data_IF_165441064286
#
_entry.id   IF_165441064286
#
_cell.length_a   1.000
_cell.length_b   1.000
_cell.length_c   1.000
_cell.angle_alpha   90.00
_cell.angle_beta   90.00
_cell.angle_gamma   90.00
#
_symmetry.space_group_name_H-M   'P 1'
#
loop_
_entity.id
_entity.type
_entity.pdbx_description
1 polymer ?
#
# COMPACT_ATOMS: atom_id res chain seq x y z
N UNK A 1 -13.69 -24.67 -1.15
CA UNK A 1 -12.35 -25.84 -1.49
C UNK A 1 -10.86 -25.26 -2.12
N UNK A 2 -11.35 -24.75 -3.19
CA UNK A 2 -9.97 -24.02 -4.32
C UNK A 2 -9.54 -22.79 -2.48
N UNK A 3 -9.99 -21.65 -2.53
CA UNK A 3 -9.78 -20.65 -1.44
C UNK A 3 -8.44 -21.53 -0.50
N UNK A 4 -9.26 -22.63 -0.06
CA UNK A 4 -8.47 -23.27 1.62
C UNK A 4 -6.92 -23.90 0.44
N UNK A 5 -6.84 -24.20 -0.31
CA UNK A 5 -5.96 -25.05 -1.39
C UNK A 5 -4.98 -22.92 -1.65
N UNK A 6 -5.47 -22.57 -2.36
CA UNK A 6 -4.86 -21.51 -2.79
C UNK A 6 -3.89 -20.69 -1.40
N UNK A 7 -4.57 -20.73 -0.34
CA UNK A 7 -4.41 -19.76 0.73
C UNK A 7 -2.85 -20.86 1.68
N UNK A 8 -3.40 -22.24 1.78
CA UNK A 8 -2.40 -22.72 2.29
C UNK A 8 -1.21 -22.73 1.21
N UNK A 9 -1.22 -22.67 -0.31
CA UNK A 9 -0.04 -22.47 -1.25
C UNK A 9 0.47 -21.34 -1.06
N UNK A 10 -0.29 -20.04 -0.69
CA UNK A 10 0.21 -18.72 -0.40
C UNK A 10 1.09 -18.40 1.00
N UNK A 11 0.46 -19.37 2.04
CA UNK A 11 1.27 -19.50 3.51
C UNK A 11 2.51 -20.73 3.22
N UNK A 12 2.43 -21.36 2.31
CA UNK A 12 4.09 -22.15 1.93
C UNK A 12 4.91 -22.20 1.42
N UNK A 13 4.83 -21.31 0.17
CA UNK A 13 5.16 -21.00 -1.12
C UNK A 13 6.19 -19.61 -0.97
N UNK A 14 5.48 -18.97 -0.27
CA UNK A 14 6.57 -17.42 0.18
C UNK A 14 5.51 -16.44 0.28
N UNK A 15 5.23 -15.61 1.53
CA UNK A 15 4.55 -14.40 1.45
C UNK A 15 4.58 -13.09 0.58
N UNK A 16 4.94 -12.79 -0.39
CA UNK A 16 4.99 -12.05 -1.40
C UNK A 16 4.11 -11.67 -2.48
N UNK A 17 3.65 -10.86 -2.92
CA UNK A 17 2.40 -9.82 -3.79
C UNK A 17 2.77 -10.88 -5.24
N UNK A 18 3.77 -11.42 -5.75
CA UNK A 18 3.56 -11.99 -6.36
C UNK A 18 3.44 -13.39 -7.08
N UNK A 19 3.57 -14.02 -5.87
CA UNK A 19 2.84 -15.29 -5.68
C UNK A 19 1.85 -15.00 -5.44
N UNK A 20 0.76 -14.43 -4.84
CA UNK A 20 -0.44 -14.07 -4.12
C UNK A 20 -1.26 -13.86 -5.87
N UNK A 21 -0.66 -13.19 -7.05
CA UNK A 21 -1.24 -12.55 -7.81
C UNK A 21 -1.19 -13.79 -8.70
N UNK A 22 0.08 -14.64 -8.96
CA UNK A 22 0.01 -15.80 -9.58
C UNK A 22 -1.43 -17.06 -9.29
N UNK A 23 -1.60 -16.63 -7.91
CA UNK A 23 -3.12 -18.28 -7.91
C UNK A 23 -4.40 -16.89 -7.31
N UNK A 24 -4.49 -15.55 -7.70
CA UNK A 24 -5.43 -14.52 -7.27
C UNK A 24 -6.87 -15.37 -8.15
N UNK A 25 -6.68 -16.03 -9.70
CA UNK A 25 -7.05 -16.37 -10.51
C UNK A 25 -8.48 -17.62 -9.74
N UNK A 26 -7.90 -18.01 -9.27
CA UNK A 26 -8.43 -19.09 -8.08
C UNK A 26 -8.92 -19.03 -7.07
N UNK A 27 -8.65 -17.52 -6.11
CA UNK A 27 -9.27 -17.36 -5.35
C UNK A 27 -10.51 -15.98 -4.75
N UNK A 28 -11.58 -16.53 -4.05
CA UNK A 28 -12.02 -15.28 -3.86
C UNK A 28 -11.69 -13.62 -3.47
N UNK A 29 -12.36 -13.35 -4.03
CA UNK A 29 -11.79 -11.61 -3.18
C UNK A 29 -11.65 -11.29 -2.28
N UNK A 30 -12.06 -11.88 -1.46
CA UNK A 30 -12.47 -11.75 0.02
C UNK A 30 -11.49 -12.64 0.42
N UNK A 31 -10.80 -13.61 0.14
CA UNK A 31 -9.67 -14.24 0.58
C UNK A 31 -8.29 -13.44 -0.02
N UNK A 32 -8.57 -13.05 -0.61
CA UNK A 32 -7.84 -12.19 -1.84
C UNK A 32 -7.12 -10.51 -1.08
N UNK A 33 -8.04 -10.24 -0.09
CA UNK A 33 -7.93 -9.24 0.47
C UNK A 33 -7.46 -9.30 1.74
N UNK A 34 -8.25 -10.36 2.17
CA UNK A 34 -7.28 -10.76 3.73
C UNK A 34 -5.98 -11.20 3.62
N UNK A 35 -5.62 -12.11 2.45
CA UNK A 35 -3.96 -12.06 2.22
C UNK A 35 -3.03 -10.73 1.58
N UNK A 36 -4.06 -9.83 1.20
CA UNK A 36 -3.29 -8.41 0.65
C UNK A 36 -3.06 -7.57 2.39
N UNK A 37 -4.33 -7.42 2.79
CA UNK A 37 -3.69 -6.97 3.66
C UNK A 37 -3.03 -7.78 5.00
N UNK A 38 -2.45 -8.74 4.85
CA UNK A 38 -1.40 -9.57 5.87
C UNK A 38 -0.16 -9.31 4.95
N UNK A 39 0.10 -9.84 3.97
CA UNK A 39 1.00 -9.08 3.68
C UNK A 39 1.53 -7.66 3.63
N UNK A 40 1.05 -6.66 3.58
CA UNK A 40 0.82 -5.29 3.56
C UNK A 40 1.76 -5.00 5.18
N UNK A 41 0.55 -4.93 5.97
CA UNK A 41 0.78 -5.29 7.29
C UNK A 41 2.29 -5.78 7.83
N UNK A 42 2.36 -6.96 7.40
CA UNK A 42 3.61 -7.53 8.07
C UNK A 42 5.15 -6.99 6.86
N UNK A 43 4.81 -5.93 5.83
CA UNK A 43 5.83 -5.14 5.66
C UNK A 43 6.49 -6.05 4.35
N UNK A 44 5.88 -6.87 3.76
CA UNK A 44 6.19 -7.81 2.80
C UNK A 44 5.99 -7.09 1.43
N UNK A 45 5.25 -5.75 1.18
CA UNK A 45 4.67 -5.14 -0.23
C UNK A 45 4.72 -3.89 -0.01
N UNK A 46 4.86 -3.26 -1.17
CA UNK A 46 4.78 -1.66 -1.39
C UNK A 46 3.94 -1.82 -2.61
N UNK A 47 3.87 -0.39 -3.32
CA UNK A 47 3.60 0.55 -4.13
C UNK A 47 3.32 -0.89 -5.17
N UNK A 48 4.21 -0.96 -5.79
CA UNK A 48 4.34 -2.07 -7.01
C UNK A 48 3.93 -3.12 -6.67
N UNK A 49 4.43 -3.95 -5.45
CA UNK A 49 3.38 -5.13 -5.00
C UNK A 49 1.95 -5.17 -5.40
N UNK A 50 1.61 -3.78 -4.74
CA UNK A 50 -0.39 -3.51 -4.49
C UNK A 50 -0.89 -3.80 -5.97
N UNK A 51 0.20 -3.02 -7.15
CA UNK A 51 -0.70 -2.57 -7.90
C UNK A 51 -0.82 -4.25 -8.69
N UNK A 52 0.06 -4.80 -8.65
CA UNK A 52 0.51 -5.94 -9.17
C UNK A 52 -0.47 -7.16 -9.27
N UNK A 53 -1.30 -7.04 -7.66
CA UNK A 53 -2.50 -7.60 -7.27
C UNK A 53 -3.62 -6.88 -7.25
N UNK A 54 -3.89 -5.24 -7.50
CA UNK A 54 -4.78 -4.40 -7.25
C UNK A 54 -6.25 -5.24 -8.21
N UNK A 55 -6.19 -5.77 -9.29
CA UNK A 55 -6.71 -6.13 -10.05
C UNK A 55 -8.24 -7.00 -9.82
N UNK A 56 -7.64 -8.16 -8.74
CA UNK A 56 -8.18 -8.62 -7.86
C UNK A 56 -8.71 -8.54 -6.61
N UNK A 57 -8.39 -7.23 -6.24
CA UNK A 57 -9.11 -6.75 -5.13
C UNK A 57 -9.76 -6.17 -4.77
N UNK A 58 -10.91 -6.20 -3.82
CA UNK A 58 -12.16 -5.14 -3.43
C UNK A 58 -11.33 -3.43 -3.19
N UNK A 59 -11.69 -2.62 -3.49
CA UNK A 59 -11.33 -1.18 -3.77
C UNK A 59 -11.09 -0.58 -2.12
N UNK A 60 -11.98 -1.32 -1.11
CA UNK A 60 -11.79 -0.87 0.38
C UNK A 60 -10.39 -1.46 0.87
N UNK A 61 -10.25 -2.61 0.27
CA UNK A 61 -8.82 -3.54 0.72
C UNK A 61 -7.80 -2.82 -0.33
N UNK A 62 -7.65 -2.08 -1.44
CA UNK A 62 -6.70 -1.70 -1.98
C UNK A 62 -6.28 -0.21 -1.09
N UNK A 63 -7.58 0.54 -0.90
CA UNK A 63 -7.54 1.92 0.34
C UNK A 63 -6.95 1.96 1.36
N UNK A 64 -7.10 0.70 1.76
CA UNK A 64 -6.56 0.17 3.42
C UNK A 64 -4.98 -0.18 2.95
N UNK A 65 -4.91 -0.96 2.17
CA UNK A 65 -3.47 -1.82 2.37
C UNK A 65 -2.71 -0.21 1.64
N UNK A 66 -3.08 0.75 0.33
CA UNK A 66 -2.55 1.87 0.32
C UNK A 66 -2.01 2.90 1.48
N UNK A 67 -3.04 3.47 2.55
CA UNK A 67 -2.86 3.83 3.44
C UNK A 67 -2.00 3.42 4.10
N UNK A 68 -1.78 1.34 4.66
CA UNK A 68 -0.38 1.50 5.29
C UNK A 68 0.77 1.57 4.40
N UNK A 69 0.42 1.32 3.45
CA UNK A 69 2.06 1.74 2.00
C UNK A 69 2.97 2.77 2.65
N UNK A 70 1.75 3.92 2.59
CA UNK A 70 1.83 5.27 2.54
C UNK A 70 2.48 5.67 3.87
N UNK A 71 1.91 5.51 4.99
CA UNK A 71 2.59 5.61 6.39
C UNK A 71 3.86 4.88 6.50
N UNK A 72 4.47 3.56 5.42
CA UNK A 72 5.67 3.28 6.01
C UNK A 72 7.32 3.82 4.22
N UNK A 73 6.23 3.75 3.21
CA UNK A 73 7.11 4.36 1.91
C UNK A 73 6.76 6.30 1.93
N UNK A 74 7.76 6.76 1.09
CA UNK A 74 8.01 8.06 1.05
C UNK A 74 6.44 8.58 0.05
N UNK A 75 6.30 9.80 -0.82
CA UNK A 75 5.70 10.10 -1.28
C UNK A 75 5.41 9.56 -3.01
N UNK A 76 6.31 8.36 -2.93
CA UNK A 76 6.47 8.24 -4.78
C UNK A 76 5.87 6.69 -4.60
N UNK A 77 5.42 6.37 -3.35
CA UNK A 77 4.47 5.38 -3.87
C UNK A 77 2.93 5.54 -3.96
N UNK A 78 2.95 7.03 -3.26
CA UNK A 78 1.52 7.50 -3.55
C UNK A 78 1.15 7.48 -5.47
N UNK A 79 2.13 8.08 -6.19
CA UNK A 79 1.99 8.90 -7.21
C UNK A 79 1.70 7.72 -8.50
N UNK A 80 1.99 5.86 -8.02
CA UNK A 80 2.24 4.86 -8.80
C UNK A 80 0.60 4.51 -8.32
N UNK A 81 0.30 4.44 -6.90
CA UNK A 81 -1.27 3.69 -6.55
C UNK A 81 -2.51 4.87 -7.08
N UNK A 82 -2.58 5.62 -7.14
CA UNK A 82 -3.49 6.74 -7.86
C UNK A 82 -4.45 6.62 -8.89
N UNK A 83 -3.83 4.96 -9.64
CA UNK A 83 -4.43 4.48 -10.76
C UNK A 83 -5.83 3.74 -10.12
N UNK A 84 -4.89 3.37 -8.93
CA UNK A 84 -6.15 1.80 -8.60
C UNK A 84 -6.97 2.08 -7.10
N UNK A 85 -6.77 3.22 -6.04
CA UNK A 85 -7.07 3.80 -5.55
C UNK A 85 -8.91 4.02 -5.78
N UNK A 86 -9.67 4.12 -4.93
CA UNK A 86 -10.88 5.48 -4.92
C UNK A 86 -10.47 6.94 -4.67
N UNK A 87 -11.70 7.68 -5.68
CA UNK A 87 -11.38 8.91 -5.09
C UNK A 87 -11.26 9.72 -3.89
N UNK A 88 -12.09 9.18 -2.69
CA UNK A 88 -12.25 9.35 -1.55
C UNK A 88 -10.25 8.89 -1.24
N UNK A 89 -9.88 8.35 -1.18
CA UNK A 89 -8.52 7.90 -0.60
C UNK A 89 -7.29 8.65 -0.72
N UNK A 90 -7.69 9.07 -2.35
CA UNK A 90 -6.70 10.25 -3.17
C UNK A 90 -7.14 11.41 -2.43
N UNK A 91 -7.97 12.21 -2.50
CA UNK A 91 -8.36 13.32 -1.51
C UNK A 91 -7.54 13.09 0.12
N UNK A 92 -8.50 12.24 0.58
CA UNK A 92 -7.75 12.19 1.73
C UNK A 92 -5.79 12.20 2.06
N UNK A 93 -5.66 11.62 0.46
CA UNK A 93 -3.96 11.46 0.24
C UNK A 93 -3.27 12.62 0.24
N UNK A 94 -4.34 13.69 -0.79
CA UNK A 94 -3.79 14.81 -0.87
C UNK A 94 -3.77 15.80 0.04
N UNK A 95 -4.16 15.90 1.10
CA UNK A 95 -4.40 16.52 2.25
C UNK A 95 -2.94 16.39 3.00
N UNK A 96 -2.94 14.96 3.01
CA UNK A 96 -1.40 14.66 3.89
C UNK A 96 -0.07 14.98 3.16
N UNK A 97 0.03 14.94 1.78
CA UNK A 97 1.12 15.37 0.99
C UNK A 97 1.25 17.42 0.81
N UNK A 98 0.18 17.44 0.98
CA UNK A 98 -0.05 19.20 1.08
C UNK A 98 0.52 19.23 2.71
N UNK A 99 0.24 19.01 3.74
CA UNK A 99 0.72 19.28 4.92
C UNK A 99 2.10 19.07 5.66
N UNK A 100 2.69 17.62 4.46
CA UNK A 100 4.21 17.56 4.29
C UNK A 100 4.76 18.33 3.77
N UNK A 101 4.55 18.76 3.16
CA UNK A 101 4.64 20.16 2.35
C UNK A 101 4.93 21.49 2.47
N UNK A 102 4.40 21.60 3.40
CA UNK A 102 3.87 23.12 4.21
C UNK A 102 5.01 22.91 5.31
N UNK A 103 5.01 21.95 5.99
CA UNK A 103 6.27 21.80 7.07
C UNK A 103 7.96 21.72 6.61
N UNK A 104 8.12 21.30 5.49
CA UNK A 104 9.15 21.66 4.82
C UNK A 104 9.56 22.97 4.53
N UNK A 105 8.88 23.68 4.17
CA UNK A 105 9.39 25.18 4.12
C UNK A 105 8.77 26.08 5.15
N UNK A 106 8.53 25.33 6.25
CA UNK A 106 8.90 26.19 7.31
C UNK A 106 9.82 25.40 8.52
N UNK A 107 11.11 25.06 8.29
CA UNK A 107 12.42 25.16 8.93
C UNK A 107 12.90 26.50 8.57
N UNK A 108 12.66 27.42 10.07
CA UNK A 108 13.87 28.56 9.64
C UNK A 108 15.10 28.60 9.45
N UNK A 109 15.75 28.83 8.67
CA UNK A 109 17.46 28.79 8.13
C UNK A 109 17.76 29.18 9.43
N UNK A 110 17.66 29.36 10.89
CA UNK A 110 18.70 30.31 11.62
C UNK A 110 18.55 29.72 13.05
N UNK A 111 19.37 27.82 12.80
CA UNK A 111 19.98 26.77 13.94
C UNK A 111 21.48 26.23 13.13
N UNK A 112 21.90 26.84 12.09
CA UNK A 112 22.70 26.57 11.44
C UNK A 112 24.25 27.65 11.81
N UNK A 113 24.04 28.76 12.33
CA UNK A 113 25.10 30.13 12.56
C UNK A 113 24.44 30.48 14.21
N UNK A 114 24.58 29.53 15.60
CA UNK A 114 24.43 30.88 16.14
C UNK A 114 25.83 32.00 16.02
N UNK A 115 25.50 32.82 16.35
CA UNK A 115 26.39 34.54 16.39
C UNK A 115 26.55 34.29 17.82
N UNK A 116 27.54 33.27 18.58
CA UNK A 116 28.36 33.91 19.41
C UNK A 116 30.20 33.53 19.45
#
# INVERSE_FOLDING_TARGET
MLDECATKLFQFGGKCAAELAAIAPYMSQEVIDVCSQKLFSEGNGGAAELLAISSFMSKHAIDACAKEIIEREDKGGLVFMASVMSENAIDVQKESVLEGLKKQKQQPFNELYPMC
#
